data_IF_701081789417
#
_entry.id   IF_701081789417
#
_cell.length_a   1.000
_cell.length_b   1.000
_cell.length_c   1.000
_cell.angle_alpha   90.00
_cell.angle_beta   90.00
_cell.angle_gamma   90.00
#
_symmetry.space_group_name_H-M   'P 1'
#
loop_
_entity.id
_entity.type
_entity.pdbx_description
1 polymer ?
#
# COMPACT_ATOMS: atom_id res chain seq x y z
N UNK A 1 -17.53 -4.09 -41.97
CA UNK A 1 -18.17 -3.54 -40.65
C UNK A 1 -16.67 -3.75 -39.54
N UNK A 2 -15.95 -2.61 -39.55
CA UNK A 2 -14.79 -3.93 -38.47
C UNK A 2 -15.66 -3.46 -37.00
N UNK A 3 -15.92 -4.91 -36.04
CA UNK A 3 -15.71 -4.48 -34.78
C UNK A 3 -15.49 -3.33 -33.88
N UNK A 4 -16.16 -2.74 -33.31
CA UNK A 4 -15.78 -1.48 -32.33
C UNK A 4 -14.58 -2.35 -31.35
N UNK A 5 -13.56 -1.77 -31.21
CA UNK A 5 -12.53 -2.89 -30.49
C UNK A 5 -12.72 -2.47 -28.63
N UNK A 6 -13.31 -3.96 -28.58
CA UNK A 6 -13.79 -3.76 -27.13
C UNK A 6 -12.92 -3.89 -25.90
N UNK A 7 -12.66 -2.47 -25.45
CA UNK A 7 -11.66 -2.23 -24.20
C UNK A 7 -12.02 -2.88 -23.38
N UNK A 8 -12.09 -4.17 -23.30
CA UNK A 8 -12.11 -4.65 -21.76
C UNK A 8 -11.08 -5.12 -21.37
N UNK A 9 -11.24 -4.31 -20.02
CA UNK A 9 -10.02 -4.06 -19.17
C UNK A 9 -9.34 -5.76 -18.87
N UNK A 10 -7.93 -5.44 -19.49
CA UNK A 10 -7.20 -6.77 -19.36
C UNK A 10 -6.46 -6.87 -18.21
N UNK A 11 -6.67 -8.66 -17.96
CA UNK A 11 -6.15 -8.50 -16.05
C UNK A 11 -5.08 -9.70 -16.52
N UNK A 12 -3.93 -9.65 -15.90
CA UNK A 12 -2.64 -10.51 -15.78
C UNK A 12 -2.68 -11.71 -14.48
N UNK A 13 -3.22 -13.09 -15.31
CA UNK A 13 -3.37 -13.79 -13.54
C UNK A 13 -2.12 -14.43 -13.35
N UNK A 14 -1.68 -14.62 -12.67
CA UNK A 14 0.17 -15.53 -12.73
C UNK A 14 -0.02 -16.18 -11.50
N UNK A 15 -0.01 -17.61 -11.61
CA UNK A 15 0.11 -18.54 -10.54
C UNK A 15 0.48 -20.06 -11.63
N UNK A 16 1.46 -20.68 -10.80
CA UNK A 16 1.89 -21.83 -10.84
C UNK A 16 0.58 -22.89 -10.89
N UNK A 17 -0.34 -22.96 -10.55
CA UNK A 17 -1.36 -24.11 -10.75
C UNK A 17 -2.37 -23.74 -11.69
N UNK A 18 -2.03 -24.61 -12.55
CA UNK A 18 -2.93 -24.38 -14.13
C UNK A 18 -4.37 -24.90 -14.05
N UNK A 19 -5.16 -25.54 -12.85
CA UNK A 19 -6.09 -25.47 -12.34
C UNK A 19 -6.92 -24.05 -11.88
N UNK A 20 -6.55 -23.47 -10.51
CA UNK A 20 -6.76 -22.35 -9.97
C UNK A 20 -6.38 -21.36 -11.54
N UNK A 21 -5.12 -20.89 -12.52
CA UNK A 21 -5.03 -20.06 -13.12
C UNK A 21 -6.28 -20.37 -13.77
N UNK A 22 -6.74 -21.18 -14.66
CA UNK A 22 -8.11 -21.80 -15.28
C UNK A 22 -8.85 -21.21 -14.89
N UNK A 23 -9.44 -21.79 -13.51
CA UNK A 23 -10.95 -21.06 -13.01
C UNK A 23 -10.78 -19.53 -12.58
N UNK A 24 -9.70 -18.97 -12.33
CA UNK A 24 -9.53 -17.52 -12.24
C UNK A 24 -9.66 -16.69 -13.75
N UNK A 25 -8.86 -16.95 -14.49
CA UNK A 25 -9.21 -16.29 -15.89
C UNK A 25 -11.05 -16.74 -16.58
N UNK A 26 -11.53 -17.64 -16.10
CA UNK A 26 -13.00 -17.92 -16.54
C UNK A 26 -13.44 -16.89 -15.67
N UNK A 27 -13.75 -16.90 -14.36
CA UNK A 27 -14.23 -16.20 -13.48
C UNK A 27 -14.22 -14.37 -14.15
N UNK A 28 -13.23 -14.00 -14.42
CA UNK A 28 -12.74 -13.06 -14.43
C UNK A 28 -13.58 -12.51 -16.16
N UNK A 29 -13.47 -13.56 -16.51
CA UNK A 29 -13.80 -13.37 -18.17
C UNK A 29 -15.16 -13.40 -17.95
N UNK A 30 -16.05 -14.28 -17.42
CA UNK A 30 -17.46 -13.81 -17.17
C UNK A 30 -17.97 -12.79 -16.31
N UNK A 31 -16.78 -12.19 -15.94
CA UNK A 31 -17.22 -10.28 -15.20
C UNK A 31 -17.11 -9.49 -16.58
N UNK A 32 -16.70 -9.91 -17.30
CA UNK A 32 -16.25 -9.09 -18.54
C UNK A 32 -14.88 -8.50 -18.84
N UNK A 33 -14.01 -9.23 -17.91
CA UNK A 33 -12.63 -9.04 -18.14
C UNK A 33 -11.95 -9.74 -19.27
N UNK A 34 -11.02 -9.16 -19.75
CA UNK A 34 -10.15 -9.76 -20.87
C UNK A 34 -8.92 -10.32 -19.89
N UNK A 35 -8.46 -11.68 -19.98
CA UNK A 35 -7.35 -12.72 -18.97
C UNK A 35 -6.10 -12.77 -20.60
N UNK A 36 -4.79 -12.43 -19.77
CA UNK A 36 -3.88 -13.38 -19.73
C UNK A 36 -3.08 -13.79 -18.70
N UNK A 37 -2.20 -15.13 -19.14
CA UNK A 37 -2.16 -15.99 -18.31
C UNK A 37 -0.76 -15.92 -18.10
N UNK A 38 0.52 -15.92 -17.01
CA UNK A 38 1.56 -16.48 -17.01
C UNK A 38 1.75 -17.56 -15.72
N UNK A 39 2.43 -18.37 -16.11
CA UNK A 39 2.79 -19.49 -15.12
C UNK A 39 4.10 -19.33 -13.75
N UNK A 40 4.48 -18.35 -14.30
CA UNK A 40 5.47 -17.68 -13.05
C UNK A 40 5.98 -16.66 -13.38
N UNK A 41 7.00 -15.71 -11.78
CA UNK A 41 7.29 -14.57 -12.16
C UNK A 41 7.91 -14.03 -12.95
N UNK A 42 8.57 -14.87 -14.04
CA UNK A 42 9.69 -14.33 -14.96
C UNK A 42 8.68 -14.19 -16.23
N UNK A 43 7.86 -15.07 -16.78
CA UNK A 43 7.32 -15.01 -17.47
C UNK A 43 6.07 -13.38 -17.52
N UNK A 44 5.68 -13.64 -16.21
CA UNK A 44 5.07 -12.54 -15.98
C UNK A 44 5.51 -11.32 -16.52
N UNK A 45 6.94 -10.85 -15.78
CA UNK A 45 7.60 -10.11 -16.11
C UNK A 45 8.00 -9.59 -17.87
N UNK A 46 8.18 -10.19 -18.32
CA UNK A 46 8.25 -10.26 -19.41
C UNK A 46 6.99 -9.53 -20.28
N UNK A 47 5.31 -10.27 -19.77
CA UNK A 47 4.54 -10.18 -20.66
C UNK A 47 3.93 -8.62 -20.27
N UNK A 48 4.16 -8.44 -19.12
CA UNK A 48 3.86 -6.80 -18.31
C UNK A 48 4.83 -5.63 -19.19
N UNK A 49 5.74 -6.34 -19.06
CA UNK A 49 6.91 -5.01 -20.32
C UNK A 49 6.63 -4.99 -21.34
N UNK A 50 5.81 -5.69 -21.96
CA UNK A 50 5.31 -6.18 -23.69
C UNK A 50 3.64 -5.39 -23.66
N UNK A 51 2.90 -5.62 -22.39
CA UNK A 51 2.19 -5.29 -22.78
C UNK A 51 1.34 -4.55 -21.58
N UNK A 52 0.50 -3.20 -21.42
CA UNK A 52 -0.67 -2.83 -20.36
C UNK A 52 -1.64 -3.60 -20.09
N UNK A 53 -1.44 -3.34 -18.76
CA UNK A 53 -2.67 -4.45 -17.70
C UNK A 53 -3.40 -3.56 -16.70
N UNK A 54 -4.62 -3.44 -16.77
CA UNK A 54 -5.75 -2.96 -15.42
C UNK A 54 -5.23 -3.43 -14.09
N UNK A 55 -4.82 -4.31 -14.31
CA UNK A 55 -4.73 -5.02 -12.97
C UNK A 55 -3.92 -6.62 -13.00
N UNK A 56 -2.95 -6.71 -11.75
CA UNK A 56 -2.15 -7.74 -11.61
C UNK A 56 -3.03 -8.80 -10.66
N UNK A 57 -3.37 -10.13 -10.80
CA UNK A 57 -3.28 -10.84 -10.17
C UNK A 57 -1.92 -12.10 -9.84
N UNK A 58 -1.75 -12.02 -8.92
CA UNK A 58 -0.29 -13.03 -8.58
C UNK A 58 -0.33 -13.75 -7.82
N UNK A 59 0.03 -14.94 -7.46
CA UNK A 59 -0.05 -15.83 -6.78
C UNK A 59 1.74 -15.47 -5.61
N UNK A 60 1.86 -15.83 -4.62
CA UNK A 60 3.24 -15.87 -4.17
C UNK A 60 4.35 -16.44 -3.65
N UNK A 61 3.41 -17.73 -4.03
CA UNK A 61 4.46 -19.13 -3.65
C UNK A 61 5.16 -19.85 -5.09
N UNK A 62 5.17 -19.06 -5.98
CA UNK A 62 5.86 -19.88 -7.42
C UNK A 62 7.04 -19.83 -7.62
N UNK A 63 7.74 -21.17 -8.61
CA UNK A 63 9.10 -21.38 -8.91
C UNK A 63 9.22 -20.46 -9.78
N UNK A 64 10.75 -20.35 -9.62
CA UNK A 64 11.66 -19.35 -10.45
C UNK A 64 11.60 -18.14 -9.51
N UNK A 65 10.69 -16.96 -10.03
CA UNK A 65 9.88 -15.83 -9.61
C UNK A 65 8.94 -15.70 -8.70
N UNK A 66 9.10 -15.87 -7.34
CA UNK A 66 7.96 -15.70 -6.48
C UNK A 66 7.27 -14.26 -6.48
N UNK A 67 6.00 -14.06 -5.96
CA UNK A 67 4.99 -12.68 -6.11
C UNK A 67 5.69 -11.73 -5.59
N UNK A 68 6.42 -11.46 -4.85
CA UNK A 68 7.04 -10.50 -4.08
C UNK A 68 8.08 -10.02 -4.67
N UNK A 69 9.35 -11.18 -5.42
CA UNK A 69 10.19 -10.57 -6.40
C UNK A 69 9.71 -9.99 -7.57
N UNK A 70 8.31 -10.11 -7.90
CA UNK A 70 7.84 -10.27 -9.32
C UNK A 70 7.32 -8.40 -8.90
N UNK A 71 6.88 -8.46 -7.82
CA UNK A 71 6.57 -6.98 -7.48
C UNK A 71 7.41 -5.98 -7.17
N UNK A 72 8.35 -6.69 -7.01
CA UNK A 72 9.45 -5.35 -6.42
C UNK A 72 9.94 -5.19 -8.12
N UNK A 73 10.28 -6.12 -8.96
CA UNK A 73 10.32 -5.67 -10.19
C UNK A 73 9.43 -5.03 -10.52
N UNK A 74 8.09 -5.00 -11.37
CA UNK A 74 7.33 -4.26 -11.58
C UNK A 74 7.16 -2.80 -11.06
N UNK A 75 7.26 -2.55 -10.07
CA UNK A 75 7.00 -1.86 -9.19
C UNK A 75 8.25 -0.36 -10.15
N UNK A 76 9.48 -1.07 -9.91
CA UNK A 76 10.59 -0.32 -10.25
C UNK A 76 10.49 0.55 -11.93
N UNK A 77 9.25 0.21 -12.49
CA UNK A 77 9.41 0.85 -13.56
C UNK A 77 7.18 1.33 -14.21
N UNK A 78 6.44 0.22 -13.32
CA UNK A 78 5.30 0.40 -13.17
C UNK A 78 4.35 0.99 -11.89
N UNK A 79 4.50 1.69 -11.20
CA UNK A 79 4.01 1.81 -10.02
C UNK A 79 2.63 1.76 -9.82
N UNK A 80 2.29 2.55 -11.05
CA UNK A 80 0.63 2.63 -10.93
C UNK A 80 -0.09 1.62 -11.36
N UNK A 81 0.00 -0.15 -12.45
CA UNK A 81 -0.72 -0.89 -12.47
C UNK A 81 -1.44 -1.68 -10.91
N UNK A 82 -2.62 -1.72 -10.69
CA UNK A 82 -2.65 -2.30 -9.45
C UNK A 82 -2.88 -3.93 -9.29
N UNK A 83 -1.81 -4.61 -8.10
CA UNK A 83 -1.80 -5.54 -7.99
C UNK A 83 -2.21 -6.49 -6.76
N UNK A 84 -2.89 -7.53 -7.05
CA UNK A 84 -3.26 -8.21 -6.29
C UNK A 84 -2.74 -9.34 -6.10
N UNK A 85 -2.13 -9.74 -4.74
CA UNK A 85 -1.34 -11.06 -4.07
C UNK A 85 -2.10 -11.83 -3.23
N UNK A 86 -2.31 -13.16 -4.38
CA UNK A 86 -3.08 -14.42 -3.53
C UNK A 86 -1.90 -15.30 -2.82
N UNK A 87 -2.40 -15.59 -1.62
CA UNK A 87 -1.15 -16.09 -0.76
C UNK A 87 -1.75 -17.34 -0.15
N UNK A 88 -1.13 -18.16 0.28
CA UNK A 88 -2.02 -18.77 2.00
C UNK A 88 -0.76 -18.81 2.83
N UNK A 89 -0.34 -17.83 2.86
CA UNK A 89 0.33 -16.71 4.05
C UNK A 89 2.25 -16.60 3.60
N UNK A 90 2.35 -15.29 4.25
CA UNK A 90 3.79 -14.71 4.11
C UNK A 90 4.61 -14.48 5.69
N UNK A 91 5.52 -14.10 5.36
CA UNK A 91 6.01 -13.14 6.94
C UNK A 91 5.33 -12.34 6.95
N UNK A 92 4.98 -11.37 7.81
CA UNK A 92 4.20 -10.14 8.19
C UNK A 92 5.06 -8.89 7.52
N UNK A 93 6.24 -9.43 7.57
CA UNK A 93 7.71 -8.13 7.48
C UNK A 93 7.53 -7.98 5.85
N UNK A 94 6.88 -8.90 5.35
CA UNK A 94 7.03 -9.07 3.63
C UNK A 94 5.76 -8.51 3.23
N UNK A 95 4.89 -8.71 3.76
CA UNK A 95 3.03 -8.31 3.38
C UNK A 95 3.49 -6.64 3.71
N UNK A 96 4.45 -6.39 5.09
CA UNK A 96 4.24 -4.64 5.08
C UNK A 96 5.30 -3.75 4.40
N UNK A 97 6.12 -4.86 3.90
CA UNK A 97 6.98 -4.02 3.01
C UNK A 97 6.26 -3.73 1.55
N UNK A 98 5.68 -4.74 1.45
CA UNK A 98 4.87 -4.17 0.14
C UNK A 98 3.60 -3.15 0.20
N UNK A 99 3.11 -2.95 1.16
CA UNK A 99 2.41 -2.00 1.59
C UNK A 99 2.81 -0.40 0.92
N UNK A 100 4.29 -0.71 0.50
CA UNK A 100 5.45 0.49 0.28
C UNK A 100 4.68 0.79 -1.46
N UNK A 101 3.83 0.10 -1.72
CA UNK A 101 3.51 0.12 -2.98
C UNK A 101 1.84 0.71 -2.88
N UNK A 102 1.44 1.84 -3.63
CA UNK A 102 0.03 2.36 -3.31
C UNK A 102 -1.08 1.64 -3.95
N UNK A 103 -0.97 1.23 -5.08
CA UNK A 103 -1.89 0.30 -5.84
C UNK A 103 -1.40 -1.64 -5.52
N UNK A 104 -1.39 -1.49 -4.49
CA UNK A 104 -1.15 -3.37 -4.12
C UNK A 104 -2.40 -3.58 -2.97
N UNK A 105 -2.42 -4.92 -2.94
CA UNK A 105 -3.33 -5.50 -1.65
C UNK A 105 -3.31 -7.01 -1.56
N UNK A 106 -3.16 -7.73 -0.52
CA UNK A 106 -2.99 -9.26 -0.60
C UNK A 106 -4.92 -9.84 -0.60
N UNK A 107 -4.56 -11.00 -0.72
CA UNK A 107 -5.69 -11.92 -0.09
C UNK A 107 -5.45 -13.62 0.37
N UNK A 108 -6.04 -13.51 1.11
CA UNK A 108 -5.04 -14.91 1.86
C UNK A 108 -6.23 -16.01 1.42
N UNK A 109 -5.49 -17.60 0.90
CA UNK A 109 -6.22 -18.47 -0.19
C UNK A 109 -6.19 -19.32 1.23
N UNK A 110 -7.57 -20.26 1.63
CA UNK A 110 -8.41 -20.50 0.27
C UNK A 110 -9.57 -18.60 0.19
N UNK A 111 -9.96 -18.31 -0.80
CA UNK A 111 -10.99 -17.49 -0.81
C UNK A 111 -12.46 -17.71 -1.51
N UNK A 112 -13.32 -17.06 -1.20
CA UNK A 112 -14.74 -17.23 -2.34
C UNK A 112 -14.10 -16.14 -3.56
N UNK A 113 -15.21 -16.66 -4.13
CA UNK A 113 -15.94 -16.25 -5.61
C UNK A 113 -15.49 -14.35 -5.16
N UNK A 114 -16.74 -14.07 -4.29
CA UNK A 114 -17.02 -12.47 -3.87
C UNK A 114 -15.97 -11.81 -3.33
N UNK A 115 -15.37 -12.89 -1.89
CA UNK A 115 -14.25 -11.84 -1.62
C UNK A 115 -13.02 -11.56 -2.43
N UNK A 116 -12.72 -12.92 -3.13
CA UNK A 116 -11.91 -12.34 -4.49
C UNK A 116 -12.09 -11.01 -5.73
N UNK A 117 -13.49 -11.14 -6.29
CA UNK A 117 -14.03 -9.83 -6.78
C UNK A 117 -13.89 -8.82 -5.78
N UNK A 118 -14.58 -8.39 -4.66
CA UNK A 118 -14.12 -7.67 -3.54
C UNK A 118 -12.74 -6.76 -3.30
N UNK A 119 -11.87 -7.70 -3.10
CA UNK A 119 -10.63 -7.61 -3.53
C UNK A 119 -9.47 -6.94 -4.48
N UNK A 120 -10.20 -7.63 -5.67
CA UNK A 120 -9.64 -6.96 -7.50
C UNK A 120 -10.08 -5.63 -7.47
N UNK A 121 -11.60 -5.40 -7.21
CA UNK A 121 -12.09 -4.21 -7.68
C UNK A 121 -11.57 -2.79 -6.41
N UNK A 122 -11.33 -3.35 -5.32
CA UNK A 122 -10.72 -2.66 -4.49
C UNK A 122 -9.40 -1.81 -4.47
N UNK A 123 -8.58 -2.76 -5.57
CA UNK A 123 -7.03 -2.34 -5.67
C UNK A 123 -7.20 -1.48 -6.83
N UNK A 124 -8.51 -2.62 -8.08
CA UNK A 124 -8.36 -1.42 -9.38
C UNK A 124 -8.87 0.26 -8.99
N UNK A 125 -9.87 -0.07 -7.84
CA UNK A 125 -10.18 1.07 -8.04
C UNK A 125 -9.47 2.41 -6.56
N UNK A 126 -8.02 1.72 -5.59
CA UNK A 126 -7.47 2.84 -5.13
C UNK A 126 -7.22 4.05 -6.27
N UNK A 127 -7.07 5.12 -5.47
CA UNK A 127 -6.39 6.11 -6.28
C UNK A 127 -5.28 6.38 -7.11
N UNK A 128 -5.38 7.19 -7.80
CA UNK A 128 -3.71 7.15 -8.65
C UNK A 128 -2.97 7.96 -7.70
N UNK A 129 -1.97 8.48 -7.06
CA UNK A 129 -1.49 9.62 -6.53
C UNK A 129 -1.04 10.50 -7.87
N UNK A 130 -2.16 11.72 -7.21
CA UNK A 130 -2.17 12.78 -8.37
C UNK A 130 -0.33 13.44 -8.37
N UNK A 131 0.42 13.47 -9.37
CA UNK A 131 1.66 14.03 -9.37
C UNK A 131 2.35 12.85 -9.45
N UNK A 132 2.97 12.19 -10.20
CA UNK A 132 3.57 11.05 -10.35
C UNK A 132 5.09 11.45 -10.63
N UNK A 133 5.60 12.27 -9.18
CA UNK A 133 6.68 12.55 -8.78
C UNK A 133 7.15 12.66 -7.21
N UNK A 134 7.58 11.66 -6.58
CA UNK A 134 8.56 11.21 -5.48
C UNK A 134 7.08 11.41 -4.44
N UNK A 135 6.43 10.65 -3.91
CA UNK A 135 6.31 9.61 -2.72
C UNK A 135 4.95 7.78 -2.92
N UNK A 136 5.23 7.17 -3.40
CA UNK A 136 4.50 6.16 -3.55
C UNK A 136 3.74 5.19 -2.72
N UNK A 137 3.91 5.51 -1.24
CA UNK A 137 4.00 4.72 -0.20
C UNK A 137 2.15 4.85 -0.02
N UNK A 138 2.00 3.69 0.43
CA UNK A 138 0.60 3.39 0.92
C UNK A 138 0.21 4.13 2.28
N UNK A 139 -0.63 4.72 2.32
CA UNK A 139 -1.12 5.54 3.41
C UNK A 139 -2.32 4.99 4.16
N UNK A 140 -2.47 5.24 5.75
CA UNK A 140 -3.36 4.62 6.24
C UNK A 140 -3.68 6.06 6.39
N UNK A 141 -5.18 6.14 6.95
CA UNK A 141 -5.93 7.44 7.40
C UNK A 141 -5.66 6.98 9.43
N UNK A 142 -5.11 8.57 9.48
CA UNK A 142 -5.10 8.23 11.86
C UNK A 142 -5.46 9.08 12.21
N UNK A 143 -5.62 9.20 13.73
CA UNK A 143 -5.71 9.79 14.73
C UNK A 143 -4.93 10.11 15.60
N UNK A 144 -3.66 9.98 15.44
CA UNK A 144 -2.46 9.46 16.80
C UNK A 144 -2.09 10.62 17.27
N UNK A 145 -2.29 10.94 18.26
CA UNK A 145 -1.48 12.20 19.17
C UNK A 145 -0.21 11.94 18.95
N UNK A 146 0.38 12.84 19.12
CA UNK A 146 1.93 12.85 18.86
C UNK A 146 3.24 14.38 19.37
N UNK A 147 3.98 14.12 19.75
CA UNK A 147 5.04 15.26 20.24
C UNK A 147 6.05 15.09 19.53
N UNK A 148 6.11 16.66 19.11
CA UNK A 148 7.66 16.76 18.09
C UNK A 148 8.18 18.15 18.91
N UNK A 149 9.49 17.77 18.91
CA UNK A 149 10.33 19.26 18.78
C UNK A 149 11.52 19.13 17.34
N UNK A 150 11.74 20.54 17.10
CA UNK A 150 12.40 21.07 15.89
C UNK A 150 13.88 21.34 16.69
N UNK A 151 14.97 21.48 16.43
CA UNK A 151 16.16 21.79 17.25
C UNK A 151 16.42 22.78 18.06
N UNK A 152 15.73 22.58 19.57
CA UNK A 152 15.87 22.96 21.08
C UNK A 152 14.90 22.10 21.99
N UNK A 153 14.75 23.29 22.96
CA UNK A 153 13.85 22.31 24.00
C UNK A 153 12.59 22.16 24.17
N UNK A 154 11.83 22.72 22.95
CA UNK A 154 10.86 23.17 23.09
C UNK A 154 9.94 21.85 22.19
N UNK A 155 9.20 20.87 22.74
CA UNK A 155 8.46 20.12 22.45
C UNK A 155 6.61 20.93 22.12
N UNK A 156 6.33 20.16 20.85
CA UNK A 156 5.26 20.80 20.76
C UNK A 156 4.49 19.64 20.16
N UNK A 157 2.80 19.37 20.46
CA UNK A 157 1.72 18.82 20.06
C UNK A 157 1.12 18.72 19.13
N UNK A 158 0.27 17.14 18.51
CA UNK A 158 -0.69 17.58 17.26
C UNK A 158 -1.18 16.38 17.43
N UNK A 159 -1.51 16.36 15.66
CA UNK A 159 -1.98 14.96 15.11
C UNK A 159 -1.41 14.76 14.18
N UNK A 160 -1.14 13.39 14.14
CA UNK A 160 -0.72 12.29 13.15
C UNK A 160 -1.80 12.00 11.93
N UNK A 161 -2.10 12.34 10.86
CA UNK A 161 -3.80 12.46 10.14
C UNK A 161 -3.53 11.04 8.97
N UNK A 162 -2.79 11.22 8.82
CA UNK A 162 -1.75 9.71 8.13
C UNK A 162 -0.70 9.38 8.00
N UNK A 163 -0.49 7.87 8.06
CA UNK A 163 0.93 7.13 8.50
C UNK A 163 1.16 6.19 7.34
N UNK A 164 2.87 6.06 6.92
CA UNK A 164 3.22 4.95 5.84
C UNK A 164 4.78 4.95 6.57
N UNK A 165 5.43 4.01 5.94
CA UNK A 165 6.90 3.66 6.36
C UNK A 165 7.72 4.89 5.98
N UNK A 166 7.39 5.94 5.08
CA UNK A 166 8.71 7.00 4.68
C UNK A 166 7.26 8.24 4.99
N UNK A 167 6.57 8.17 5.86
CA UNK A 167 6.28 9.66 6.50
C UNK A 167 4.87 9.49 6.77
N UNK A 168 4.32 11.06 7.31
CA UNK A 168 3.17 11.52 7.98
C UNK A 168 2.81 12.77 7.76
N UNK A 169 1.31 13.14 7.56
CA UNK A 169 1.06 14.86 7.87
C UNK A 169 0.30 14.73 8.93
N UNK A 170 1.39 15.35 9.72
CA UNK A 170 1.34 16.19 11.09
C UNK A 170 0.86 17.46 11.11
N UNK A 171 -0.68 17.41 11.76
CA UNK A 171 -1.46 18.80 11.96
C UNK A 171 -1.19 19.15 13.07
N UNK A 172 -1.01 20.34 13.34
CA UNK A 172 -0.44 21.94 13.82
C UNK A 172 -1.13 22.80 13.91
N UNK A 173 -0.48 23.46 15.16
CA UNK A 173 -1.62 25.05 15.35
C UNK A 173 -0.66 25.88 14.59
N UNK A 174 0.43 25.72 14.26
CA UNK A 174 1.41 26.52 13.17
C UNK A 174 1.93 25.79 12.17
N UNK A 175 1.95 26.79 11.32
CA UNK A 175 2.88 25.46 9.93
C UNK A 175 4.25 25.28 10.45
N UNK A 176 4.72 24.00 10.14
CA UNK A 176 5.72 23.78 10.25
C UNK A 176 7.02 24.10 8.99
N UNK A 177 8.12 25.13 9.19
CA UNK A 177 8.69 25.54 7.44
C UNK A 177 9.28 24.23 7.26
N UNK A 178 9.57 24.60 6.06
CA UNK A 178 10.35 23.21 4.94
C UNK A 178 11.50 23.29 5.55
N UNK A 179 12.27 21.87 5.33
CA UNK A 179 13.41 21.36 5.90
C UNK A 179 13.99 21.34 7.05
N UNK A 180 12.47 21.58 8.38
CA UNK A 180 12.98 21.26 9.02
C UNK A 180 13.25 20.01 9.54
N UNK A 181 14.22 19.51 10.62
CA UNK A 181 14.39 18.58 11.24
C UNK A 181 13.56 18.14 12.50
N UNK A 182 12.81 17.58 12.73
CA UNK A 182 11.70 17.16 13.56
C UNK A 182 12.38 15.50 14.39
N UNK A 183 12.39 15.51 15.72
CA UNK A 183 12.12 14.08 16.34
C UNK A 183 10.99 14.40 16.72
N UNK A 184 10.34 13.26 16.66
CA UNK A 184 9.10 12.81 16.69
C UNK A 184 8.65 11.56 17.11
N UNK A 185 7.81 11.66 18.74
CA UNK A 185 7.20 10.90 19.43
C UNK A 185 5.56 10.70 19.76
N UNK A 186 5.20 9.40 19.54
CA UNK A 186 3.36 8.82 19.61
C UNK A 186 3.26 7.82 20.28
N UNK A 187 2.59 7.11 20.99
CA UNK A 187 2.32 6.01 21.74
C UNK A 187 1.67 5.14 20.31
N UNK A 188 2.15 4.13 20.50
CA UNK A 188 1.20 2.60 19.77
C UNK A 188 -0.75 2.83 19.80
N UNK A 189 -1.27 2.90 18.56
CA UNK A 189 -2.73 3.42 18.74
C UNK A 189 -3.34 1.88 19.91
N UNK A 190 -3.25 1.22 20.12
CA UNK A 190 -3.46 0.15 20.39
C UNK A 190 -2.82 -0.81 21.41
N UNK A 191 -1.56 -0.09 21.82
CA UNK A 191 -0.54 -0.59 22.96
C UNK A 191 0.09 0.15 23.98
N UNK A 192 -0.57 1.24 24.26
CA UNK A 192 -0.04 2.64 24.32
C UNK A 192 1.30 2.19 25.59
N UNK A 193 1.44 1.06 25.99
CA UNK A 193 2.78 0.77 26.49
C UNK A 193 4.13 0.75 26.21
N UNK A 194 4.00 0.86 23.96
CA UNK A 194 4.74 1.13 23.55
C UNK A 194 4.99 2.40 22.70
N UNK A 195 5.85 3.35 22.80
CA UNK A 195 6.27 4.12 21.97
C UNK A 195 6.74 3.82 20.76
N UNK A 196 6.78 4.74 20.05
CA UNK A 196 7.98 4.99 18.58
C UNK A 196 8.08 6.03 19.08
N UNK A 197 9.65 6.68 18.60
CA UNK A 197 10.50 7.37 18.29
C UNK A 197 11.23 7.31 17.06
N UNK A 198 11.26 8.55 16.55
CA UNK A 198 11.57 8.82 15.05
C UNK A 198 12.13 10.36 14.79
N UNK A 199 13.27 10.29 13.58
CA UNK A 199 13.84 11.24 12.92
C UNK A 199 12.57 11.90 11.76
N UNK A 200 12.17 13.00 11.42
CA UNK A 200 11.46 13.01 10.29
C UNK A 200 12.15 14.76 9.56
N UNK A 201 12.09 15.17 8.61
CA UNK A 201 12.28 16.35 8.21
C UNK A 201 10.91 16.84 7.17
N UNK A 202 10.42 17.82 7.49
CA UNK A 202 9.39 18.54 7.09
C UNK A 202 9.94 18.70 5.08
N UNK A 203 9.01 18.13 4.54
CA UNK A 203 8.93 18.57 3.41
C UNK A 203 8.23 19.62 2.51
N UNK A 204 7.39 19.79 3.36
CA UNK A 204 6.42 21.03 3.06
C UNK A 204 5.29 21.17 3.78
N UNK A 205 5.22 22.92 3.76
CA UNK A 205 4.06 23.47 4.95
C UNK A 205 2.86 23.48 4.18
N UNK A 206 1.37 22.96 5.10
CA UNK A 206 0.11 23.45 4.58
C UNK A 206 -0.12 24.95 5.49
N UNK A 207 -0.39 25.66 4.69
CA UNK A 207 -1.33 26.82 5.56
C UNK A 207 -2.99 26.79 5.31
N UNK A 208 -3.65 26.68 6.21
CA UNK A 208 -4.96 27.17 5.79
C UNK A 208 -5.29 28.16 5.19
N UNK A 209 -6.04 28.24 4.21
CA UNK A 209 -6.60 29.45 3.39
C UNK A 209 -7.81 29.84 4.16
N UNK A 210 -8.68 29.20 4.35
CA UNK A 210 -9.56 29.88 4.82
C UNK A 210 -9.60 29.26 6.82
N UNK A 211 -10.92 29.79 6.75
CA UNK A 211 -11.16 29.26 8.52
C UNK A 211 -11.78 28.53 8.92
N UNK A 212 -11.19 27.68 9.75
CA UNK A 212 -11.41 26.15 10.05
C UNK A 212 -10.50 24.67 8.97
N UNK A 213 -9.41 25.42 8.02
CA UNK A 213 -8.46 24.31 7.36
C UNK A 213 -7.65 24.00 8.59
N UNK A 214 -7.37 22.38 8.27
CA UNK A 214 -5.85 22.37 8.90
C UNK A 214 -4.69 22.50 8.50
N UNK A 215 -3.87 23.32 9.03
CA UNK A 215 -2.68 23.69 9.24
C UNK A 215 -1.44 22.29 9.68
N UNK A 216 -0.64 22.33 8.79
CA UNK A 216 0.04 21.10 8.82
C UNK A 216 1.19 21.29 8.23
N UNK A 217 1.98 19.93 8.19
CA UNK A 217 3.04 19.78 7.23
C UNK A 217 2.89 18.33 6.98
N UNK A 218 4.07 17.88 5.95
CA UNK A 218 4.00 16.71 5.56
C UNK A 218 5.43 16.28 5.69
N UNK A 219 5.73 15.38 6.42
CA UNK A 219 6.95 14.92 7.11
C UNK A 219 7.26 13.75 6.76
N UNK A 220 8.96 13.79 5.52
CA UNK A 220 9.28 12.16 5.68
C UNK A 220 10.26 11.68 6.86
N UNK A 221 9.64 10.63 6.90
CA UNK A 221 10.87 9.88 8.02
C UNK A 221 11.94 9.66 7.54
N UNK A 222 13.17 9.73 8.51
CA UNK A 222 14.54 9.28 7.99
C UNK A 222 15.53 8.58 8.97
N UNK A 223 16.37 8.09 8.77
CA UNK A 223 17.00 6.87 9.46
C UNK A 223 16.47 6.12 10.23
N UNK A 224 14.98 5.33 10.08
CA UNK A 224 14.20 4.35 11.41
C UNK A 224 15.59 3.13 11.03
N UNK A 225 15.54 3.02 11.63
CA UNK A 225 15.96 1.60 12.58
C UNK A 225 14.87 0.55 11.90
N UNK A 226 15.20 -0.88 12.32
CA UNK A 226 14.56 -1.69 12.26
C UNK A 226 13.49 -2.45 13.14
N UNK A 227 13.66 -1.69 14.42
CA UNK A 227 12.65 -1.88 15.29
C UNK A 227 11.44 -1.02 15.20
N UNK A 228 12.14 0.52 14.87
CA UNK A 228 11.07 1.61 14.47
C UNK A 228 10.24 1.41 13.62
N UNK A 229 10.35 0.34 12.37
CA UNK A 229 10.25 -0.10 11.23
C UNK A 229 8.82 -1.21 11.18
N UNK A 230 9.65 -2.13 12.41
CA UNK A 230 8.61 -2.82 12.81
C UNK A 230 7.32 -2.33 13.32
N UNK A 231 7.17 -1.66 14.87
CA UNK A 231 6.17 -1.01 15.16
C UNK A 231 5.74 -0.26 14.33
N UNK A 232 6.11 0.69 13.54
CA UNK A 232 4.98 1.12 12.46
C UNK A 232 4.63 0.37 11.63
N UNK A 233 4.94 -0.60 10.78
CA UNK A 233 3.93 -1.98 9.99
C UNK A 233 3.20 -2.27 11.13
N UNK A 234 3.72 -2.65 12.20
CA UNK A 234 2.30 -3.28 13.20
C UNK A 234 1.19 -2.28 13.31
N UNK A 235 1.64 -0.81 13.29
CA UNK A 235 0.17 -0.43 13.46
C UNK A 235 -0.56 -0.07 12.21
N UNK A 236 0.36 0.11 10.96
CA UNK A 236 -0.35 0.32 9.98
C UNK A 236 -1.00 -1.19 9.67
N UNK A 237 -0.87 -2.32 9.75
CA UNK A 237 -1.63 -3.48 9.69
C UNK A 237 -2.69 -3.39 10.48
N UNK A 238 -2.71 -3.46 11.75
CA UNK A 238 -3.87 -3.17 12.78
C UNK A 238 -4.84 -2.18 12.49
N UNK A 239 -4.38 -1.18 11.44
CA UNK A 239 -5.56 0.11 11.62
C UNK A 239 -5.78 -0.23 10.04
N UNK A 240 -5.39 -1.19 9.49
CA UNK A 240 -6.18 -1.76 7.99
C UNK A 240 -7.03 -2.53 8.48
N UNK A 241 -6.75 -3.16 9.49
CA UNK A 241 -7.77 -4.55 10.10
C UNK A 241 -8.80 -3.96 10.47
N UNK A 242 -8.52 -2.84 11.32
CA UNK A 242 -9.88 -2.22 11.88
C UNK A 242 -10.89 -1.34 10.94
N UNK A 243 -10.09 -0.62 9.69
CA UNK A 243 -11.20 -0.25 8.38
C UNK A 243 -11.72 -1.58 8.02
N UNK A 244 -11.81 -2.05 7.92
CA UNK A 244 -11.85 -3.61 7.36
C UNK A 244 -11.43 -3.96 5.94
N UNK A 245 -10.31 -3.19 5.86
CA UNK A 245 -9.22 -3.09 4.43
C UNK A 245 -8.77 -4.55 4.74
N UNK A 246 -9.08 -5.67 5.52
CA UNK A 246 -8.93 -6.99 5.00
C UNK A 246 -7.31 -7.43 5.40
N UNK A 247 -7.19 -7.94 7.07
CA UNK A 247 -7.10 -9.09 7.07
C UNK A 247 -8.29 -9.73 8.73
N UNK A 248 -9.32 -10.08 8.39
CA UNK A 248 -9.41 -11.08 9.74
C UNK A 248 -10.60 -11.78 8.99
N UNK A 249 -10.50 -13.39 9.21
CA UNK A 249 -11.40 -14.71 9.15
C UNK A 249 -11.20 -15.37 8.05
N UNK A 250 -10.18 -16.47 8.86
CA UNK A 250 -11.15 -17.54 9.68
C UNK A 250 -9.89 -18.70 10.46
N UNK A 251 -9.38 -18.48 11.59
CA UNK A 251 -9.02 -19.23 12.36
C UNK A 251 -10.67 -19.60 13.72
N UNK A 252 -10.87 -20.35 12.58
CA UNK A 252 -12.27 -21.25 13.90
C UNK A 252 -12.26 -22.78 13.04
#
# INVERSE_FOLDING_TARGET
MADPISDDPKILVVDDDPGLRRVLCLALEEQGYSTTFASNGEEALLLVKANTYSAIVTDYDMPRMNGRNLIDHIKTFNTLTPVLLMTAGIPETVFLDLLKYSRFLAIHKPFSPPAFFKALMKVMNSPVPAGAHKRSEFRVKTAIPAQWSAKGPEVTTGILRNLSLGGTFVETEKPIPAGTELDISFQHPTEPSQSVSLKGEVVWAKHGENPGELEGAGVHFRDLDRNTIRTLQTILAQTVNQMGLGWFESAR
#
